data_IF_993595270621
#
_entry.id   IF_993595270621
#
_cell.length_a   1.000
_cell.length_b   1.000
_cell.length_c   1.000
_cell.angle_alpha   90.00
_cell.angle_beta   90.00
_cell.angle_gamma   90.00
#
_symmetry.space_group_name_H-M   'P 1'
#
loop_
_entity.id
_entity.type
_entity.pdbx_description
1 polymer ?
#
# COMPACT_ATOMS: atom_id res chain seq x y z
N UNK A 1 -22.77 -8.34 18.83
CA UNK A 1 -21.42 -7.86 18.57
C UNK A 1 -21.58 -7.39 17.69
N UNK A 2 -20.66 -6.02 17.30
CA UNK A 2 -20.62 -5.37 15.32
C UNK A 2 -20.01 -6.67 14.90
N UNK A 3 -20.11 -6.91 13.72
CA UNK A 3 -19.04 -7.40 12.69
C UNK A 3 -18.17 -6.80 11.60
N UNK A 4 -18.21 -5.78 11.45
CA UNK A 4 -18.31 -4.62 10.85
C UNK A 4 -16.84 -3.53 11.05
N UNK A 5 -15.73 -2.91 10.61
CA UNK A 5 -15.24 -1.93 11.73
C UNK A 5 -16.48 -0.55 11.55
N UNK A 6 -16.35 0.19 12.63
CA UNK A 6 -16.89 0.97 13.00
C UNK A 6 -15.60 1.87 13.72
N UNK A 7 -16.21 3.58 13.55
CA UNK A 7 -15.39 4.59 14.50
C UNK A 7 -15.83 4.70 16.03
N UNK A 8 -14.98 4.77 16.57
CA UNK A 8 -14.86 4.66 17.66
C UNK A 8 -13.82 6.04 18.18
N UNK A 9 -14.30 6.79 19.35
CA UNK A 9 -13.14 7.69 20.16
C UNK A 9 -12.62 7.03 21.12
N UNK A 10 -11.37 7.62 21.49
CA UNK A 10 -10.30 6.98 22.57
C UNK A 10 -10.71 6.60 23.74
N UNK A 11 -12.34 7.50 24.09
CA UNK A 11 -12.04 6.87 25.64
C UNK A 11 -13.44 5.56 25.63
N UNK A 12 -13.97 5.47 24.28
CA UNK A 12 -14.91 4.13 23.92
C UNK A 12 -13.95 3.10 23.81
N UNK A 13 -12.84 3.18 23.73
CA UNK A 13 -11.72 1.71 23.77
C UNK A 13 -11.70 1.10 25.47
N UNK A 14 -12.15 -0.22 25.23
CA UNK A 14 -11.50 -0.72 26.55
C UNK A 14 -10.74 -0.22 27.53
N UNK A 15 -10.75 0.30 28.46
CA UNK A 15 -9.38 1.06 29.52
C UNK A 15 -7.96 0.41 29.30
N UNK A 16 -8.24 -0.67 29.51
CA UNK A 16 -6.79 -1.60 29.34
C UNK A 16 -6.04 -1.19 27.77
N UNK A 17 -6.84 -1.06 26.98
CA UNK A 17 -6.67 -0.69 25.49
C UNK A 17 -6.19 0.81 25.26
N UNK A 18 -7.22 1.52 26.06
CA UNK A 18 -6.95 3.10 26.46
C UNK A 18 -5.74 3.20 27.02
N UNK A 19 -5.23 2.66 27.88
CA UNK A 19 -3.83 3.00 28.99
C UNK A 19 -2.96 2.44 27.56
N UNK A 20 -3.11 1.40 26.82
CA UNK A 20 -2.01 0.99 26.08
C UNK A 20 -1.82 2.13 24.61
N UNK A 21 -2.84 2.03 24.38
CA UNK A 21 -2.85 3.47 23.38
C UNK A 21 -1.93 4.59 23.77
N UNK A 22 -2.39 5.36 25.23
CA UNK A 22 -1.66 6.46 25.77
C UNK A 22 -0.39 6.15 25.60
N UNK A 23 0.09 5.31 26.37
CA UNK A 23 1.50 4.56 26.35
C UNK A 23 2.70 4.86 24.93
N UNK A 24 1.70 4.15 24.13
CA UNK A 24 2.45 4.23 22.87
C UNK A 24 2.19 5.60 22.07
N UNK A 25 1.10 6.37 22.43
CA UNK A 25 1.27 7.76 21.31
C UNK A 25 2.04 8.51 21.66
N UNK A 26 3.05 9.42 20.55
CA UNK A 26 3.92 10.43 21.28
C UNK A 26 2.76 11.76 22.12
N UNK A 27 3.94 12.12 23.13
CA UNK A 27 3.04 12.63 24.57
C UNK A 27 2.75 14.03 23.67
N UNK A 28 0.94 14.27 24.21
CA UNK A 28 0.09 15.33 23.67
C UNK A 28 -0.73 14.94 22.42
N UNK A 29 -0.47 13.92 21.59
CA UNK A 29 -0.83 13.28 20.31
C UNK A 29 -2.22 12.49 20.59
N UNK A 30 -3.42 13.02 19.82
CA UNK A 30 -4.29 11.95 19.59
C UNK A 30 -4.92 11.65 18.06
N UNK A 31 -5.47 10.23 18.15
CA UNK A 31 -5.94 10.08 17.02
C UNK A 31 -7.28 10.80 16.78
N UNK A 32 -7.26 11.70 15.28
CA UNK A 32 -8.27 12.04 14.32
C UNK A 32 -9.03 11.19 13.84
N UNK A 33 -8.66 10.06 14.09
CA UNK A 33 -9.86 8.77 13.12
C UNK A 33 -9.22 7.78 14.01
N UNK A 34 -10.29 7.10 14.51
CA UNK A 34 -9.95 5.83 15.20
C UNK A 34 -10.90 5.03 14.81
N UNK A 35 -10.74 3.75 14.28
CA UNK A 35 -11.42 2.73 13.89
C UNK A 35 -11.28 1.47 14.52
N UNK A 36 -12.46 0.82 15.39
CA UNK A 36 -12.51 -0.06 16.20
C UNK A 36 -13.14 -1.65 14.95
N UNK A 37 -11.90 -2.59 14.74
CA UNK A 37 -12.06 -3.94 13.82
C UNK A 37 -12.40 -5.04 14.70
N UNK A 38 -13.97 -5.51 15.05
CA UNK A 38 -13.76 -6.38 15.38
C UNK A 38 -12.94 -7.35 15.25
N UNK A 39 -12.91 -8.68 16.15
CA UNK A 39 -12.58 -10.17 15.75
C UNK A 39 -13.32 -10.62 14.84
N UNK A 40 -12.61 -11.59 13.71
CA UNK A 40 -13.08 -12.28 13.21
C UNK A 40 -12.46 -13.44 12.45
N UNK A 41 -13.35 -14.46 12.00
CA UNK A 41 -12.42 -15.75 11.62
C UNK A 41 -12.15 -15.51 9.98
N UNK A 42 -11.09 -15.56 9.42
CA UNK A 42 -10.66 -15.83 8.09
C UNK A 42 -10.87 -16.70 7.65
N UNK A 43 -11.61 -17.29 6.58
CA UNK A 43 -11.48 -18.62 6.10
C UNK A 43 -10.22 -18.77 4.83
N UNK A 44 -8.54 -18.44 4.78
CA UNK A 44 -8.30 -18.06 3.80
C UNK A 44 -7.81 -20.08 3.47
N UNK A 45 -8.14 -20.56 2.03
CA UNK A 45 -7.51 -21.70 1.79
C UNK A 45 -7.71 -22.93 2.83
N UNK A 46 -8.95 -22.62 3.72
CA UNK A 46 -9.13 -24.08 3.98
C UNK A 46 -8.42 -24.05 6.02
N UNK A 47 -7.70 -22.70 6.02
CA UNK A 47 -7.35 -22.70 7.24
C UNK A 47 -8.16 -21.44 7.83
N UNK A 48 -8.60 -22.26 9.14
CA UNK A 48 -9.15 -20.94 9.90
C UNK A 48 -7.95 -20.31 10.19
N UNK A 49 -8.10 -18.82 9.79
CA UNK A 49 -7.20 -18.05 11.07
C UNK A 49 -8.02 -17.06 11.76
N UNK A 50 -7.69 -17.00 12.97
CA UNK A 50 -8.44 -16.23 13.67
C UNK A 50 -7.60 -14.62 13.80
N UNK A 51 -8.14 -13.63 13.41
CA UNK A 51 -7.88 -12.62 13.94
C UNK A 51 -8.25 -12.06 15.06
N UNK A 52 -7.36 -11.29 15.82
CA UNK A 52 -7.49 -10.22 17.33
C UNK A 52 -8.57 -9.68 17.01
N UNK A 53 -9.64 -8.74 17.75
CA UNK A 53 -10.11 -7.06 17.52
C UNK A 53 -8.64 -6.50 17.77
N UNK A 54 -8.62 -5.79 17.16
CA UNK A 54 -7.98 -4.24 17.13
C UNK A 54 -8.28 -3.15 16.83
N UNK A 55 -7.68 -1.79 17.37
CA UNK A 55 -8.01 -0.43 17.24
C UNK A 55 -6.94 0.41 16.35
N UNK A 56 -7.39 1.20 15.39
CA UNK A 56 -6.66 1.81 14.36
C UNK A 56 -6.80 2.93 14.56
N UNK A 57 -5.48 3.94 15.13
CA UNK A 57 -5.71 5.37 15.40
C UNK A 57 -4.95 5.52 14.07
N UNK A 58 -5.30 6.95 13.54
CA UNK A 58 -4.21 7.93 12.96
C UNK A 58 -4.61 8.77 13.22
N UNK A 59 -3.14 9.65 13.03
CA UNK A 59 -2.64 10.74 14.11
C UNK A 59 -2.31 12.04 13.15
N UNK A 60 -2.35 13.15 13.65
CA UNK A 60 -1.74 14.03 12.62
C UNK A 60 -0.02 13.50 11.81
N UNK A 61 0.40 12.52 12.53
CA UNK A 61 2.26 12.36 11.96
C UNK A 61 1.94 11.01 11.73
N UNK A 62 1.25 9.84 11.97
CA UNK A 62 1.55 8.56 12.14
C UNK A 62 0.45 7.79 12.81
N UNK A 63 0.51 6.49 12.71
CA UNK A 63 -0.47 5.62 12.73
C UNK A 63 -0.31 4.70 13.85
N UNK A 64 -1.45 4.92 14.89
CA UNK A 64 -1.29 3.91 16.40
C UNK A 64 -2.00 2.60 15.91
N UNK A 65 -1.77 1.54 16.24
CA UNK A 65 -2.70 0.01 16.33
C UNK A 65 -2.36 -0.63 17.66
N UNK A 66 -3.81 -0.78 18.24
CA UNK A 66 -3.87 -1.38 19.35
C UNK A 66 -4.34 -2.50 19.54
N UNK A 67 -3.96 -3.90 19.85
CA UNK A 67 -4.63 -5.20 19.41
C UNK A 67 -4.83 -6.17 20.83
N UNK A 68 -5.41 -7.02 20.88
CA UNK A 68 -5.81 -8.06 22.09
C UNK A 68 -4.34 -8.70 21.74
N UNK A 69 -3.78 -9.42 22.81
CA UNK A 69 -2.24 -10.37 23.30
C UNK A 69 -3.39 -11.38 22.26
N UNK A 70 -2.19 -12.65 22.16
CA UNK A 70 -2.49 -13.92 21.56
C UNK A 70 -3.48 -14.69 22.84
N UNK A 71 -2.80 -14.16 24.13
CA UNK A 71 -3.45 -14.94 25.36
C UNK A 71 -4.45 -14.19 26.16
N UNK A 72 -5.35 -14.56 26.55
CA UNK A 72 -6.67 -13.83 27.20
C UNK A 72 -6.35 -13.09 28.09
N UNK A 73 -5.33 -13.55 28.88
CA UNK A 73 -4.90 -12.66 30.36
C UNK A 73 -3.75 -11.91 30.03
N UNK A 74 -3.25 -11.82 28.31
CA UNK A 74 -2.03 -10.86 28.51
C UNK A 74 -2.89 -9.35 28.60
N UNK A 75 -1.72 -8.12 28.40
CA UNK A 75 -2.01 -7.01 28.05
C UNK A 75 -2.64 -6.58 26.83
N UNK A 76 -3.00 -5.71 26.49
CA UNK A 76 -3.29 -5.03 24.85
C UNK A 76 -1.58 -4.71 24.45
N UNK A 77 -1.42 -4.94 23.60
CA UNK A 77 -0.13 -4.98 22.33
C UNK A 77 -0.29 -3.26 21.58
N UNK A 78 0.61 -2.37 21.82
CA UNK A 78 0.29 -1.35 20.84
C UNK A 78 1.33 -0.39 20.30
N UNK A 79 1.30 -0.51 19.30
CA UNK A 79 2.58 -0.06 17.89
C UNK A 79 2.32 1.54 17.67
N UNK A 80 2.95 2.14 17.56
CA UNK A 80 2.98 3.80 16.92
C UNK A 80 4.25 3.94 15.89
N UNK A 81 3.70 4.13 14.71
CA UNK A 81 4.61 4.31 13.54
C UNK A 81 4.89 5.75 12.97
N UNK A 82 5.35 6.82 13.04
CA UNK A 82 5.48 7.96 12.38
C UNK A 82 5.48 7.32 10.83
N UNK A 83 4.36 8.47 10.26
CA UNK A 83 4.04 8.17 8.98
C UNK A 83 5.13 8.58 8.08
N UNK A 84 6.68 9.29 8.65
CA UNK A 84 7.64 9.80 8.09
C UNK A 84 8.50 8.56 8.06
N UNK A 85 8.27 7.54 9.24
CA UNK A 85 9.62 6.66 8.87
C UNK A 85 8.73 5.41 8.62
N UNK A 86 7.32 5.37 7.52
CA UNK A 86 6.79 4.45 6.75
C UNK A 86 7.75 3.79 5.72
N UNK A 87 8.52 3.14 5.63
CA UNK A 87 9.10 2.77 4.22
C UNK A 87 8.61 2.06 3.11
N UNK A 88 7.80 1.28 3.33
CA UNK A 88 6.65 0.59 2.31
C UNK A 88 5.08 0.87 2.85
N UNK A 89 4.16 0.89 2.40
CA UNK A 89 2.82 0.43 2.32
C UNK A 89 2.08 -0.15 1.91
N UNK A 90 1.15 -1.61 2.09
CA UNK A 90 0.92 -2.64 0.95
C UNK A 90 -0.65 -2.48 1.56
N UNK A 91 -1.99 -2.01 0.58
CA UNK A 91 -2.96 -2.03 0.45
C UNK A 91 -3.78 -3.72 0.06
N UNK A 92 -4.29 -4.68 0.58
CA UNK A 92 -5.06 -5.86 -0.41
C UNK A 92 -6.29 -5.43 0.06
N UNK A 93 -7.09 -5.46 -0.83
CA UNK A 93 -8.52 -5.61 -1.42
C UNK A 93 -8.94 -6.23 -2.27
N UNK A 94 -9.61 -7.16 -1.30
CA UNK A 94 -9.60 -9.17 -2.13
C UNK A 94 -11.55 -9.47 -1.87
N UNK A 95 -12.23 -8.84 -2.26
CA UNK A 95 -13.72 -9.06 -2.35
C UNK A 95 -14.22 -8.19 -0.90
N UNK A 96 -14.51 -8.71 0.27
CA UNK A 96 -15.01 -8.52 1.62
C UNK A 96 -13.92 -8.82 2.28
N UNK A 97 -12.45 -9.23 2.46
CA UNK A 97 -11.44 -9.31 2.87
C UNK A 97 -10.48 -7.73 2.56
N UNK A 98 -10.25 -6.82 3.05
CA UNK A 98 -9.29 -6.00 3.17
C UNK A 98 -7.76 -6.38 4.17
N UNK A 99 -6.43 -5.54 4.07
CA UNK A 99 -5.78 -6.00 4.56
C UNK A 99 -4.39 -4.68 4.49
N UNK A 100 -4.09 -4.21 5.19
CA UNK A 100 -3.40 -2.66 5.52
C UNK A 100 -1.82 -3.40 6.33
N UNK A 101 -0.93 -3.35 5.51
CA UNK A 101 0.27 -3.58 5.85
C UNK A 101 1.57 -2.06 5.57
N UNK A 102 2.18 -1.52 7.15
CA UNK A 102 2.48 -1.19 7.31
C UNK A 102 4.01 -1.30 7.51
N UNK A 103 5.17 -1.23 6.85
CA UNK A 103 6.98 -1.46 7.25
C UNK A 103 7.57 -0.24 7.15
N UNK A 104 7.80 0.20 8.39
CA UNK A 104 9.13 0.73 8.79
C UNK A 104 9.72 0.87 10.25
N UNK A 105 9.96 1.90 10.93
CA UNK A 105 10.61 1.73 12.23
C UNK A 105 10.00 2.46 12.97
N UNK A 106 9.84 1.77 14.13
CA UNK A 106 9.88 2.87 15.80
C UNK A 106 10.89 2.56 16.38
N UNK A 107 11.21 4.06 16.94
CA UNK A 107 12.82 4.10 17.47
C UNK A 107 13.88 3.51 16.89
N UNK A 108 14.49 3.20 15.69
CA UNK A 108 15.32 3.33 14.91
C UNK A 108 14.97 1.23 15.05
N UNK A 109 13.75 0.96 15.68
CA UNK A 109 13.51 -0.60 15.15
C UNK A 109 12.67 -0.96 14.32
N UNK A 110 12.99 -1.84 13.45
CA UNK A 110 12.46 -2.25 11.67
C UNK A 110 10.82 -3.01 12.62
N UNK A 111 9.76 -2.46 12.46
CA UNK A 111 8.23 -2.85 13.02
C UNK A 111 7.64 -3.29 11.87
N UNK A 112 6.62 -3.98 11.65
CA UNK A 112 5.72 -4.05 10.82
C UNK A 112 4.70 -4.26 11.47
N UNK A 113 3.12 -3.21 11.19
CA UNK A 113 2.16 -3.48 11.58
C UNK A 113 0.80 -3.96 10.46
N UNK A 114 0.59 -4.77 10.23
CA UNK A 114 -0.72 -5.52 10.01
C UNK A 114 -2.02 -5.97 10.33
N UNK A 115 -3.23 -5.30 9.53
CA UNK A 115 -4.65 -4.73 10.27
C UNK A 115 -5.41 -5.83 8.79
N UNK A 116 -5.87 -6.72 9.32
CA UNK A 116 -6.73 -7.10 8.49
C UNK A 116 -8.13 -6.48 9.07
N UNK A 117 -9.01 -6.76 7.85
CA UNK A 117 -10.48 -6.44 8.23
C UNK A 117 -11.60 -6.23 7.18
N UNK A 118 -12.84 -6.10 7.06
CA UNK A 118 -13.89 -6.40 6.23
C UNK A 118 -14.21 -5.12 5.43
N UNK A 119 -14.09 -4.75 4.01
CA UNK A 119 -13.99 -4.31 2.85
C UNK A 119 -15.31 -3.03 3.39
N UNK A 120 -16.19 -3.54 3.46
CA UNK A 120 -17.51 -2.43 4.29
C UNK A 120 -16.77 -1.69 4.78
N UNK A 121 -16.10 -1.52 5.84
CA UNK A 121 -15.13 -0.22 6.79
C UNK A 121 -14.06 0.40 5.71
N UNK A 122 -13.66 -0.03 4.64
CA UNK A 122 -13.09 0.72 3.50
C UNK A 122 -13.04 2.34 3.66
N UNK A 123 -14.55 2.89 3.25
CA UNK A 123 -14.86 4.10 3.80
C UNK A 123 -14.03 4.75 5.03
N UNK A 124 -14.15 4.68 5.78
CA UNK A 124 -13.51 5.01 7.27
C UNK A 124 -12.17 4.87 7.61
N UNK A 125 -11.49 4.39 6.59
CA UNK A 125 -10.42 4.06 6.46
C UNK A 125 -9.44 4.88 5.76
N UNK A 126 -10.59 4.76 4.23
CA UNK A 126 -9.64 5.45 3.07
C UNK A 126 -9.33 7.01 3.34
N UNK A 127 -9.62 7.89 3.72
CA UNK A 127 -9.48 9.48 3.92
C UNK A 127 -8.05 9.48 4.83
N UNK A 128 -7.99 8.12 5.78
CA UNK A 128 -6.93 8.89 7.30
C UNK A 128 -5.72 8.17 5.95
N UNK A 129 -6.49 7.01 4.92
CA UNK A 129 -4.81 6.74 4.85
C UNK A 129 -4.36 7.40 3.91
N UNK A 130 -5.12 8.12 2.73
CA UNK A 130 -4.84 9.45 1.62
C UNK A 130 -3.92 10.33 2.38
N UNK A 131 -4.30 10.45 4.36
CA UNK A 131 -3.40 11.37 4.90
C UNK A 131 -2.22 10.66 5.29
N UNK A 132 -1.88 9.51 5.76
CA UNK A 132 -0.78 9.01 6.23
C UNK A 132 0.20 8.70 5.16
N UNK A 133 -0.46 8.41 3.45
CA UNK A 133 0.56 8.40 2.40
C UNK A 133 1.10 9.23 2.59
N UNK A 134 0.37 10.66 2.48
CA UNK A 134 0.31 12.38 2.06
C UNK A 134 1.86 12.37 3.04
N UNK A 135 2.29 11.94 3.89
CA UNK A 135 3.03 12.60 5.04
C UNK A 135 4.28 11.48 5.20
N UNK A 136 3.96 10.20 4.10
CA UNK A 136 4.65 9.10 4.11
C UNK A 136 5.80 9.63 2.91
N UNK A 137 5.11 10.21 1.85
CA UNK A 137 5.71 10.44 0.77
C UNK A 137 6.34 11.79 1.11
N UNK A 138 6.43 12.80 2.41
CA UNK A 138 6.37 14.40 2.71
C UNK A 138 6.49 15.09 1.99
N UNK A 139 7.42 16.08 1.94
CA UNK A 139 6.55 17.51 1.35
C UNK A 139 6.33 17.82 -0.18
N UNK A 140 5.32 17.83 -0.74
CA UNK A 140 4.89 17.83 -2.29
C UNK A 140 6.09 18.39 -2.48
N UNK A 141 6.75 18.06 -3.58
CA UNK A 141 7.26 18.85 -4.59
C UNK A 141 6.15 19.63 -5.98
N UNK A 142 6.31 20.76 -5.78
CA UNK A 142 5.83 21.78 -6.40
C UNK A 142 4.44 21.60 -6.84
N UNK A 143 3.39 21.94 -5.66
CA UNK A 143 2.16 21.56 -6.17
C UNK A 143 1.37 22.84 -6.78
N UNK A 144 1.36 22.36 -7.95
CA UNK A 144 0.58 23.28 -9.23
C UNK A 144 -0.54 22.14 -9.72
N UNK A 145 -1.63 21.59 -8.76
CA UNK A 145 -2.56 21.07 -8.65
C UNK A 145 -3.62 20.82 -9.90
N UNK A 146 -3.56 22.33 -10.66
CA UNK A 146 -4.63 22.78 -11.75
C UNK A 146 -3.63 22.09 -12.99
N UNK A 147 -2.51 22.51 -12.84
CA UNK A 147 -1.39 22.51 -14.44
C UNK A 147 -1.45 20.80 -14.69
N UNK A 148 -1.63 19.72 -13.76
CA UNK A 148 -0.96 18.75 -14.02
C UNK A 148 -2.44 17.85 -14.53
N UNK A 149 -3.79 18.45 -13.97
CA UNK A 149 -4.54 17.20 -14.31
C UNK A 149 -5.26 16.98 -15.30
N UNK A 150 -5.02 17.50 -16.47
CA UNK A 150 -5.08 17.65 -17.60
C UNK A 150 -4.21 16.03 -18.08
N UNK A 151 -3.21 16.41 -17.91
CA UNK A 151 -1.70 15.43 -17.86
C UNK A 151 -2.33 13.88 -17.32
N UNK A 152 -2.72 14.00 -16.51
CA UNK A 152 -3.04 12.76 -15.23
C UNK A 152 -4.24 11.81 -16.31
N UNK A 153 -5.18 12.97 -16.56
CA UNK A 153 -6.34 12.34 -17.17
C UNK A 153 -6.17 11.75 -17.93
N UNK A 154 -5.19 12.29 -19.34
CA UNK A 154 -5.20 11.77 -20.85
C UNK A 154 -4.16 10.84 -20.34
N UNK A 155 -2.91 10.51 -18.95
CA UNK A 155 -2.62 9.19 -18.89
C UNK A 155 -3.55 7.72 -18.37
N UNK A 156 -4.82 8.34 -17.64
CA UNK A 156 -5.76 7.63 -16.67
C UNK A 156 -6.29 6.81 -17.76
N UNK A 157 -6.47 8.01 -18.86
CA UNK A 157 -7.43 7.45 -20.43
C UNK A 157 -6.64 6.24 -21.28
N UNK A 158 -5.37 6.65 -21.28
CA UNK A 158 -4.53 5.77 -21.98
C UNK A 158 -4.37 4.48 -20.98
N UNK A 159 -4.58 4.46 -19.73
CA UNK A 159 -4.56 3.08 -19.03
C UNK A 159 -5.92 2.79 -19.28
N UNK A 160 -6.92 3.05 -19.44
CA UNK A 160 -8.52 2.40 -19.67
C UNK A 160 -8.10 2.01 -20.93
N UNK A 161 -7.99 2.47 -21.72
CA UNK A 161 -8.22 1.58 -23.21
C UNK A 161 -7.04 0.07 -23.30
N UNK A 162 -6.35 0.09 -22.18
CA UNK A 162 -5.05 -1.32 -22.09
C UNK A 162 -6.10 -2.29 -21.03
N UNK A 163 -6.62 -1.30 -19.87
CA UNK A 163 -7.43 -2.17 -19.24
C UNK A 163 -7.94 -1.22 -18.07
N UNK A 164 -9.14 -1.40 -17.91
CA UNK A 164 -10.51 -0.55 -16.91
C UNK A 164 -10.29 -0.94 -15.63
N UNK A 165 -10.33 -2.19 -15.29
CA UNK A 165 -10.10 -2.58 -13.86
C UNK A 165 -8.90 -1.88 -12.91
N UNK A 166 -7.33 -1.91 -14.28
CA UNK A 166 -6.59 -1.16 -13.78
C UNK A 166 -6.10 0.29 -13.34
N UNK A 167 -7.00 0.96 -14.21
CA UNK A 167 -7.40 2.20 -14.18
C UNK A 167 -8.28 2.61 -13.05
N UNK A 168 -9.31 1.89 -12.81
CA UNK A 168 -10.11 2.42 -11.71
C UNK A 168 -9.33 1.72 -9.92
N UNK A 169 -8.51 0.71 -9.91
CA UNK A 169 -7.32 0.72 -9.21
C UNK A 169 -6.57 1.84 -8.75
N UNK A 170 -5.72 2.32 -9.88
CA UNK A 170 -5.04 3.13 -9.77
C UNK A 170 -5.92 4.66 -9.38
N UNK A 171 -6.97 5.40 -10.09
CA UNK A 171 -7.73 6.14 -9.65
C UNK A 171 -8.44 6.28 -8.06
N UNK A 172 -9.24 4.85 -7.97
CA UNK A 172 -9.83 5.07 -6.62
C UNK A 172 -8.98 4.81 -5.35
N UNK A 173 -8.15 3.75 -5.29
CA UNK A 173 -7.51 3.44 -4.40
C UNK A 173 -6.28 4.13 -3.80
N UNK A 174 -5.19 4.41 -4.96
CA UNK A 174 -3.68 4.45 -5.50
C UNK A 174 -3.37 5.96 -5.40
N UNK A 175 -4.00 6.17 -6.68
CA UNK A 175 -3.40 8.41 -6.54
C UNK A 175 -3.83 8.61 -5.52
N UNK A 176 -3.34 10.04 -4.82
CA UNK A 176 -3.85 10.79 -3.64
C UNK A 176 -4.22 11.35 -5.08
N UNK A 177 -5.61 12.53 -4.16
CA UNK A 177 -5.64 13.71 -4.88
C UNK A 177 -4.88 14.72 -5.22
N UNK A 178 -5.44 15.04 -6.22
CA UNK A 178 -4.30 15.71 -6.99
C UNK A 178 -2.92 15.73 -7.06
N UNK A 179 -2.46 14.25 -7.12
CA UNK A 179 -1.43 13.54 -7.59
C UNK A 179 -0.81 13.53 -9.19
N UNK A 180 -0.15 14.29 -9.50
CA UNK A 180 0.37 14.15 -10.93
C UNK A 180 1.11 12.67 -10.97
N UNK A 181 0.08 11.67 -12.43
CA UNK A 181 0.99 10.57 -12.59
C UNK A 181 1.77 11.11 -13.60
N UNK A 182 3.18 10.53 -13.22
CA UNK A 182 3.86 11.18 -14.32
C UNK A 182 4.31 9.93 -16.00
N UNK A 183 3.84 8.54 -15.39
CA UNK A 183 3.89 7.51 -16.55
C UNK A 183 3.25 6.34 -15.58
N UNK A 184 2.97 5.09 -16.71
CA UNK A 184 2.67 3.88 -15.72
C UNK A 184 3.18 3.01 -17.02
N UNK A 185 3.59 1.60 -17.22
CA UNK A 185 3.41 0.12 -17.28
C UNK A 185 2.56 -0.70 -17.10
N UNK A 186 1.72 -0.80 -18.14
CA UNK A 186 0.96 -2.01 -17.72
C UNK A 186 1.32 -3.55 -18.07
N UNK A 187 0.84 -4.46 -17.85
CA UNK A 187 1.61 -5.89 -18.07
C UNK A 187 0.15 -6.62 -17.56
N UNK A 188 -0.06 -6.83 -18.84
CA UNK A 188 -1.12 -8.60 -18.63
C UNK A 188 -0.36 -9.66 -18.05
N UNK A 189 -1.58 -11.06 -17.51
CA UNK A 189 -1.02 -12.06 -16.87
C UNK A 189 -0.43 -12.02 -17.69
N UNK A 190 1.23 -13.06 -17.37
CA UNK A 190 2.40 -13.79 -17.66
C UNK A 190 1.88 -15.25 -18.04
N UNK A 191 1.72 -15.98 -18.83
CA UNK A 191 1.74 -17.21 -19.25
C UNK A 191 2.84 -18.07 -19.90
N UNK A 192 2.85 -19.69 -19.43
CA UNK A 192 3.66 -20.45 -20.32
C UNK A 192 2.94 -21.18 -20.74
N UNK A 193 3.53 -21.94 -21.79
CA UNK A 193 2.91 -22.95 -21.97
C UNK A 193 3.22 -24.09 -21.22
N UNK A 194 2.33 -25.13 -21.10
CA UNK A 194 2.37 -26.55 -20.50
C UNK A 194 1.99 -27.89 -20.89
N UNK A 195 3.05 -28.86 -21.67
CA UNK A 195 2.59 -29.56 -22.02
C UNK A 195 1.81 -29.35 -24.04
N UNK A 196 2.70 -28.16 -24.33
CA UNK A 196 2.07 -27.49 -25.38
C UNK A 196 0.83 -27.08 -25.69
N UNK A 197 -0.24 -27.60 -25.27
CA UNK A 197 -1.64 -27.12 -25.44
C UNK A 197 -2.37 -26.13 -24.17
N UNK A 198 -1.98 -26.66 -23.05
CA UNK A 198 -2.23 -25.61 -21.65
C UNK A 198 -1.24 -24.75 -21.72
N UNK A 199 -1.84 -23.58 -20.82
CA UNK A 199 -1.20 -22.02 -20.56
C UNK A 199 -1.26 -22.25 -19.12
N UNK A 200 -0.18 -22.13 -18.23
CA UNK A 200 -0.38 -21.98 -16.76
C UNK A 200 0.12 -20.00 -16.83
N UNK A 201 -0.45 -19.74 -15.87
CA UNK A 201 -0.02 -18.46 -15.29
C UNK A 201 1.08 -18.39 -14.71
N UNK A 202 2.24 -17.66 -14.61
CA UNK A 202 3.76 -17.73 -14.28
C UNK A 202 3.76 -16.20 -13.08
N UNK A 203 3.39 -15.02 -13.86
CA UNK A 203 3.06 -14.12 -12.62
C UNK A 203 1.56 -13.43 -12.96
N UNK A 204 1.39 -12.76 -12.12
CA UNK A 204 0.05 -12.20 -11.96
C UNK A 204 -0.13 -10.92 -13.37
N UNK A 205 -1.49 -10.12 -13.32
CA UNK A 205 -1.00 -9.46 -14.28
C UNK A 205 -0.55 -7.73 -13.26
N UNK A 206 0.08 -6.73 -13.66
CA UNK A 206 0.52 -6.01 -12.96
C UNK A 206 0.32 -4.89 -13.56
N UNK A 207 0.40 -3.55 -13.07
CA UNK A 207 0.95 -2.24 -13.55
C UNK A 207 1.64 -1.85 -12.26
N UNK A 208 2.82 -1.26 -12.71
CA UNK A 208 3.87 0.11 -12.22
C UNK A 208 3.43 1.26 -12.47
N UNK A 209 3.07 2.58 -11.81
CA UNK A 209 3.01 3.43 -11.71
C UNK A 209 4.03 4.32 -11.29
N UNK A 210 4.56 5.73 -11.92
CA UNK A 210 5.19 6.42 -11.11
C UNK A 210 4.18 8.15 -10.93
N UNK A 211 4.89 8.35 -9.97
CA UNK A 211 4.73 9.88 -9.50
C UNK A 211 5.56 10.66 -8.79
N UNK A 212 5.58 12.15 -8.38
CA UNK A 212 6.60 12.56 -8.02
C UNK A 212 7.03 12.20 -6.91
N UNK A 213 6.02 11.28 -6.40
CA UNK A 213 5.96 11.10 -4.35
C UNK A 213 6.35 9.63 -4.80
N UNK A 214 6.04 8.93 -5.19
CA UNK A 214 6.09 7.55 -5.30
C UNK A 214 6.21 6.77 -6.39
N UNK A 215 6.66 5.30 -6.20
CA UNK A 215 6.53 4.32 -6.95
C UNK A 215 5.27 3.79 -6.76
N UNK A 216 4.46 3.35 -7.41
CA UNK A 216 2.89 2.80 -7.56
C UNK A 216 2.85 1.03 -7.52
N UNK A 217 2.48 0.29 -7.35
CA UNK A 217 2.37 -1.31 -7.94
C UNK A 217 1.08 -1.68 -7.45
N UNK A 218 0.80 -2.36 -8.70
CA UNK A 218 -0.74 -2.55 -8.87
C UNK A 218 -0.54 -3.91 -9.03
N UNK A 219 -0.85 -4.91 -8.58
CA UNK A 219 -1.17 -6.79 -8.82
C UNK A 219 -1.91 -7.29 -8.61
N UNK A 220 -2.67 -8.12 -9.39
CA UNK A 220 -3.90 -9.18 -9.12
C UNK A 220 -3.98 -10.35 -8.42
N UNK A 221 -4.26 -10.48 -7.29
CA UNK A 221 -4.30 -11.59 -5.84
C UNK A 221 -5.06 -12.62 -7.06
N UNK A 222 -4.10 -14.27 -6.75
CA UNK A 222 -4.87 -15.33 -7.12
C UNK A 222 -5.85 -15.72 -6.04
N UNK A 223 -7.45 -16.20 -5.98
CA UNK A 223 -7.61 -16.75 -5.34
C UNK A 223 -8.68 -17.42 -5.94
N UNK A 224 -7.80 -19.28 -6.22
CA UNK A 224 -8.74 -19.85 -6.94
C UNK A 224 -8.79 -19.81 -8.20
N UNK A 225 -8.19 -19.05 -8.97
CA UNK A 225 -8.88 -19.16 -10.15
C UNK A 225 -9.37 -17.57 -10.93
N UNK A 226 -9.71 -16.83 -9.81
CA UNK A 226 -10.56 -15.84 -9.88
C UNK A 226 -9.72 -14.50 -9.50
N UNK A 227 -9.77 -13.54 -10.50
CA UNK A 227 -8.97 -12.32 -10.30
C UNK A 227 -9.57 -11.21 -10.13
N UNK A 228 -9.99 -11.10 -8.50
CA UNK A 228 -11.14 -10.08 -8.21
C UNK A 228 -10.49 -9.22 -7.27
N UNK A 229 -9.14 -9.51 -7.00
CA UNK A 229 -8.92 -8.58 -5.64
C UNK A 229 -7.88 -7.53 -6.18
N UNK A 230 -7.36 -6.43 -5.56
CA UNK A 230 -6.12 -5.56 -5.73
C UNK A 230 -4.74 -6.07 -4.73
N UNK A 231 -3.79 -5.43 -4.84
CA UNK A 231 -2.67 -6.18 -4.00
C UNK A 231 -1.99 -4.58 -4.31
N UNK A 232 -1.88 -3.85 -3.57
CA UNK A 232 -1.35 -2.30 -3.41
C UNK A 232 -0.49 -1.51 -2.87
N UNK A 233 0.68 -1.60 -3.93
CA UNK A 233 1.85 -1.34 -2.75
C UNK A 233 2.47 0.14 -3.25
N UNK A 234 2.82 0.78 -2.29
CA UNK A 234 3.61 2.03 -2.50
C UNK A 234 4.56 2.23 -1.58
N UNK A 235 5.98 2.45 -2.66
CA UNK A 235 7.07 2.75 -2.29
C UNK A 235 7.16 4.44 -2.50
N UNK A 236 7.24 5.03 -0.93
CA UNK A 236 7.98 6.48 -1.39
C UNK A 236 9.01 6.83 -2.04
N UNK A 237 8.83 7.51 -2.91
CA UNK A 237 10.03 7.60 -3.70
C UNK A 237 11.47 8.31 -2.70
N UNK A 238 11.21 9.27 -1.47
CA UNK A 238 12.30 9.62 -0.66
C UNK A 238 12.66 8.24 -0.21
N UNK A 239 12.22 6.84 0.19
CA UNK A 239 12.70 5.63 0.48
C UNK A 239 13.56 4.72 -0.41
N UNK A 240 13.15 5.08 -2.11
CA UNK A 240 13.98 4.20 -2.64
C UNK A 240 15.49 4.48 -2.88
N UNK A 241 16.38 3.32 -2.79
CA UNK A 241 17.74 3.22 -2.92
C UNK A 241 18.08 2.79 -4.37
N UNK A 242 17.18 2.15 -5.15
CA UNK A 242 17.18 1.73 -6.24
C UNK A 242 16.46 0.61 -6.94
N UNK A 243 16.45 0.99 -8.35
CA UNK A 243 15.06 0.18 -9.02
C UNK A 243 16.69 -0.85 -9.60
N UNK A 244 16.08 -1.98 -9.55
CA UNK A 244 17.31 -2.64 -10.57
C UNK A 244 16.94 -3.74 -11.49
N UNK A 245 16.91 -4.69 -12.42
CA UNK A 245 15.72 -5.37 -13.50
C UNK A 245 16.75 -6.59 -13.73
N UNK A 246 16.34 -8.05 -12.94
CA UNK A 246 16.85 -9.02 -13.15
C UNK A 246 16.32 -10.27 -14.10
N UNK A 247 17.07 -10.91 -14.49
CA UNK A 247 16.54 -11.62 -15.99
C UNK A 247 15.45 -13.01 -15.29
N UNK A 248 14.46 -13.37 -15.53
CA UNK A 248 13.57 -14.40 -15.15
C UNK A 248 12.97 -15.26 -16.66
N UNK A 249 13.77 -16.09 -16.52
CA UNK A 249 13.40 -17.06 -18.46
C UNK A 249 12.70 -15.80 -19.74
N UNK A 250 11.48 -15.50 -19.28
CA UNK A 250 11.19 -15.32 -20.62
C UNK A 250 10.40 -13.53 -20.32
N UNK A 251 11.08 -13.01 -19.30
CA UNK A 251 10.52 -12.17 -17.99
C UNK A 251 11.36 -11.28 -17.39
N UNK A 252 11.49 -10.36 -17.05
CA UNK A 252 12.68 -9.77 -15.99
C UNK A 252 11.21 -9.23 -14.63
N UNK A 253 12.53 -9.67 -13.60
CA UNK A 253 12.38 -9.16 -12.13
C UNK A 253 12.13 -8.05 -12.18
N UNK A 254 11.60 -6.74 -12.00
CA UNK A 254 11.78 -5.69 -11.58
C UNK A 254 11.72 -5.09 -9.65
N UNK A 255 12.64 -4.61 -9.33
CA UNK A 255 12.92 -4.61 -7.66
C UNK A 255 13.14 -3.19 -7.67
N UNK A 256 12.03 -2.96 -6.58
CA UNK A 256 12.20 -1.46 -5.83
C UNK A 256 13.01 -1.53 -4.51
N UNK A 257 13.86 -1.50 -4.09
CA UNK A 257 15.15 -1.40 -3.23
C UNK A 257 14.78 -0.03 -2.52
N UNK A 258 13.94 0.02 -1.46
CA UNK A 258 13.78 0.73 -0.54
C UNK A 258 14.61 0.64 1.27
N UNK A 259 14.71 1.71 1.82
CA UNK A 259 15.30 1.52 2.76
C UNK A 259 15.61 3.10 3.92
N UNK A 260 14.75 2.69 5.35
CA UNK A 260 14.71 4.09 6.32
C UNK A 260 14.79 3.25 7.52
N UNK A 261 15.48 4.46 8.20
CA UNK A 261 15.68 4.11 9.78
C UNK A 261 16.10 2.62 10.11
N UNK A 262 17.12 1.98 9.54
CA UNK A 262 17.54 0.51 9.98
C UNK A 262 16.78 -0.28 9.11
N UNK A 263 15.93 -0.31 8.56
CA UNK A 263 14.80 -0.89 7.88
C UNK A 263 15.45 -1.25 6.12
N UNK A 264 15.37 -2.18 5.32
CA UNK A 264 16.04 -2.39 3.70
C UNK A 264 14.97 -3.10 3.92
N UNK A 265 13.87 -3.25 2.54
CA UNK A 265 12.90 -3.90 2.15
C UNK A 265 12.75 -3.75 0.41
N UNK A 266 12.31 -4.65 -0.02
CA UNK A 266 12.74 -4.73 -1.37
C UNK A 266 11.30 -5.59 -2.13
N UNK A 267 10.55 -4.40 -3.16
CA UNK A 267 9.47 -5.03 -3.85
C UNK A 267 9.31 -5.37 -5.23
N UNK A 268 9.13 -6.69 -5.59
CA UNK A 268 9.47 -7.24 -7.05
C UNK A 268 8.29 -7.54 -8.02
N UNK A 269 7.84 -7.08 -9.02
CA UNK A 269 6.86 -6.80 -10.25
C UNK A 269 7.72 -8.01 -11.24
N UNK A 270 7.22 -8.80 -11.53
CA UNK A 270 7.57 -9.51 -12.87
C UNK A 270 6.85 -9.27 -14.22
N UNK A 271 7.73 -8.42 -15.10
CA UNK A 271 7.44 -8.18 -16.34
C UNK A 271 7.41 -8.47 -17.20
N UNK A 272 7.23 -8.44 -18.97
CA UNK A 272 7.75 -9.49 -19.72
C UNK A 272 9.03 -8.09 -20.39
N UNK A 273 10.19 -8.54 -20.93
CA UNK A 273 11.17 -7.99 -21.64
C UNK A 273 11.29 -6.09 -22.11
N UNK A 274 9.89 -6.06 -22.85
CA UNK A 274 9.91 -4.74 -23.76
C UNK A 274 9.08 -3.99 -22.17
N UNK A 275 8.19 -4.56 -21.45
CA UNK A 275 7.86 -3.74 -20.76
C UNK A 275 8.64 -3.58 -19.38
N UNK A 276 9.82 -4.39 -19.19
CA UNK A 276 10.86 -3.68 -18.17
C UNK A 276 11.60 -2.96 -18.74
N UNK A 277 12.42 -2.68 -20.29
CA UNK A 277 12.78 -1.91 -20.82
C UNK A 277 12.22 -0.72 -20.63
N UNK A 278 10.60 -0.37 -21.16
CA UNK A 278 10.14 0.27 -21.00
C UNK A 278 9.63 1.13 -19.64
N UNK A 279 9.68 0.62 -18.44
CA UNK A 279 9.64 0.87 -17.05
C UNK A 279 11.15 1.46 -16.56
N UNK A 280 12.44 0.88 -17.23
CA UNK A 280 13.60 1.42 -16.83
C UNK A 280 13.75 2.97 -17.34
N UNK A 281 13.36 2.96 -18.84
CA UNK A 281 12.95 4.16 -19.76
C UNK A 281 12.07 5.25 -19.15
N UNK A 282 11.06 5.20 -18.59
CA UNK A 282 9.94 5.86 -17.69
C UNK A 282 10.81 6.18 -16.41
N UNK A 283 11.23 5.36 -15.52
CA UNK A 283 11.96 6.28 -14.29
C UNK A 283 13.01 6.99 -14.60
N UNK A 284 13.96 6.53 -15.39
CA UNK A 284 15.10 7.50 -15.80
C UNK A 284 14.25 8.89 -16.24
N UNK A 285 13.76 8.87 -16.88
CA UNK A 285 12.81 10.22 -17.81
C UNK A 285 12.88 10.97 -16.43
N UNK A 286 11.42 10.21 -15.77
CA UNK A 286 10.65 10.91 -14.56
C UNK A 286 12.18 11.38 -13.52
N UNK A 287 12.98 11.16 -13.29
CA UNK A 287 14.18 11.39 -12.67
C UNK A 287 14.73 12.60 -12.73
N UNK A 288 15.14 12.82 -13.91
CA UNK A 288 15.62 13.83 -14.85
C UNK A 288 14.61 14.96 -14.67
N UNK A 289 13.65 14.44 -14.96
CA UNK A 289 12.42 15.72 -14.98
C UNK A 289 12.36 16.78 -13.63
N UNK A 290 12.10 15.45 -12.60
CA UNK A 290 12.08 15.65 -11.18
C UNK A 290 13.51 16.90 -10.33
N UNK A 291 14.53 16.35 -10.98
CA UNK A 291 15.97 16.41 -10.87
C UNK A 291 15.83 18.47 -11.34
N UNK A 292 15.60 18.55 -13.04
CA UNK A 292 15.12 20.18 -13.28
C UNK A 292 13.72 20.27 -12.46
N UNK A 293 13.51 20.33 -11.74
CA UNK A 293 11.98 21.17 -11.49
C UNK A 293 12.55 21.61 -9.49
N UNK A 294 13.28 20.58 -8.94
CA UNK A 294 14.00 21.21 -7.94
C UNK A 294 15.38 22.03 -8.04
N UNK A 295 15.69 21.98 -9.32
CA UNK A 295 16.36 23.16 -9.16
C UNK A 295 16.73 24.30 -10.18
N UNK A 296 14.73 24.56 -10.73
CA UNK A 296 14.47 25.78 -11.13
C UNK A 296 13.85 26.74 -10.11
#
# INVERSE_FOLDING_TARGET
MRETPYRVNLEELPADWQRAAQQALPAGMLPHTLVMIPQHTQSLQKRRRFVPPQALGFTETGVLQVQSAPETSAPPEAFYINSADIVMLRHSLILLYGCLELQGSMNGVPVRMVVEYNTVGELLLHAALQQVLRQAYGPAAGNTAPKFAAETASQLQALEAQSFKFRNGLSLYALLPEERLLGFVWQPRLMRPVLRIFRRAFAPAALLAVTPQAVIAIEEERIKGAAYGWLITFCPRRRILAIDTQPLHTAQHVTVHMAGAGLALSHTVALDQARAAAWGALWNSCNEEIRAEVNA
#
